data_IF_495301025640
#
_entry.id   IF_495301025640
#
_cell.length_a   1.000
_cell.length_b   1.000
_cell.length_c   1.000
_cell.angle_alpha   90.00
_cell.angle_beta   90.00
_cell.angle_gamma   90.00
#
_symmetry.space_group_name_H-M   'P 1'
#
loop_
_entity.id
_entity.type
_entity.pdbx_description
1 polymer ?
#
# COMPACT_ATOMS: atom_id res chain seq x y z
N UNK A 1 -20.18 -27.60 67.85
CA UNK A 1 -20.75 -26.65 67.18
C UNK A 1 -20.92 -27.36 65.98
N UNK A 2 -21.92 -26.10 65.61
CA UNK A 2 -22.73 -26.61 64.04
C UNK A 2 -21.90 -26.18 62.86
N UNK A 3 -22.49 -25.98 61.59
CA UNK A 3 -23.38 -27.48 60.83
C UNK A 3 -22.81 -27.81 59.63
N UNK A 4 -23.01 -28.34 58.98
CA UNK A 4 -22.95 -29.06 57.56
C UNK A 4 -23.82 -28.11 56.56
N UNK A 5 -23.83 -27.71 55.42
CA UNK A 5 -24.46 -26.81 54.52
C UNK A 5 -23.45 -27.54 53.41
N UNK A 6 -24.31 -27.68 52.11
CA UNK A 6 -24.55 -28.14 50.92
C UNK A 6 -24.01 -26.54 50.34
N UNK A 7 -22.97 -26.92 48.81
CA UNK A 7 -23.11 -25.51 48.02
C UNK A 7 -23.30 -26.00 46.57
N UNK A 8 -24.52 -26.49 46.14
CA UNK A 8 -24.81 -25.94 45.22
C UNK A 8 -23.72 -25.70 43.97
N UNK A 9 -24.40 -26.59 42.96
CA UNK A 9 -23.79 -26.75 41.41
C UNK A 9 -24.24 -25.62 40.46
N UNK A 10 -23.40 -24.50 40.58
CA UNK A 10 -23.45 -23.62 39.70
C UNK A 10 -22.63 -23.98 38.17
N UNK A 11 -23.57 -23.68 36.77
CA UNK A 11 -22.77 -23.55 35.93
C UNK A 11 -21.56 -22.79 35.47
N UNK A 12 -20.11 -23.50 35.34
CA UNK A 12 -19.04 -23.36 34.66
C UNK A 12 -19.18 -22.61 33.18
N UNK A 13 -20.00 -20.92 33.24
CA UNK A 13 -19.86 -20.46 32.38
C UNK A 13 -18.58 -19.69 32.29
N UNK A 14 -18.11 -20.65 30.87
CA UNK A 14 -16.40 -20.31 29.76
C UNK A 14 -16.88 -19.04 29.23
N UNK A 15 -16.26 -17.72 29.77
CA UNK A 15 -16.66 -16.88 28.98
C UNK A 15 -16.22 -16.91 27.41
N UNK A 16 -17.09 -17.01 26.59
CA UNK A 16 -16.73 -17.23 24.77
C UNK A 16 -15.52 -16.29 24.63
N UNK A 17 -14.57 -16.62 24.78
CA UNK A 17 -13.15 -15.52 24.21
C UNK A 17 -13.86 -15.14 22.56
N UNK A 18 -14.31 -14.44 22.37
CA UNK A 18 -14.13 -13.89 21.15
C UNK A 18 -12.70 -13.26 20.68
N UNK A 19 -12.07 -14.52 19.56
CA UNK A 19 -11.27 -14.21 19.26
C UNK A 19 -10.71 -12.81 18.12
N UNK A 20 -11.89 -11.80 18.19
CA UNK A 20 -11.59 -10.84 17.38
C UNK A 20 -10.41 -9.72 17.11
N UNK A 21 -10.19 -10.24 17.00
CA UNK A 21 -8.81 -9.18 16.04
C UNK A 21 -7.61 -8.55 17.06
N UNK A 22 -6.58 -9.58 17.07
CA UNK A 22 -5.46 -9.22 18.11
C UNK A 22 -4.41 -8.69 16.68
N UNK A 23 -4.58 -9.19 15.31
CA UNK A 23 -3.68 -8.85 14.55
C UNK A 23 -3.80 -7.32 14.11
N UNK A 24 -4.58 -6.70 14.23
CA UNK A 24 -4.65 -5.32 13.83
C UNK A 24 -3.79 -4.38 13.82
N UNK A 25 -2.73 -4.65 14.90
CA UNK A 25 -1.68 -3.53 15.47
C UNK A 25 -0.70 -3.18 15.17
N UNK A 26 0.17 -3.87 14.03
CA UNK A 26 0.86 -3.68 12.84
C UNK A 26 0.70 -2.42 11.87
N UNK A 27 -1.00 -2.02 11.95
CA UNK A 27 -1.00 -1.60 10.79
C UNK A 27 -1.22 0.02 11.14
N UNK A 28 -0.32 0.36 12.18
CA UNK A 28 -0.32 1.92 12.67
C UNK A 28 0.25 2.85 11.81
N UNK A 29 -0.68 3.31 10.69
CA UNK A 29 -0.22 4.72 10.38
C UNK A 29 0.34 5.08 10.06
N UNK A 30 1.30 5.19 8.84
CA UNK A 30 0.94 5.86 7.74
C UNK A 30 -0.24 5.92 6.98
N UNK A 31 -1.55 6.83 7.52
CA UNK A 31 -2.59 7.19 6.09
C UNK A 31 -1.61 8.39 5.94
N UNK A 32 -1.57 8.44 4.53
CA UNK A 32 -1.06 9.63 3.93
C UNK A 32 -2.64 10.03 3.76
N UNK A 33 -2.81 11.16 5.16
CA UNK A 33 -3.91 12.16 4.74
C UNK A 33 -4.15 12.88 3.60
N UNK A 34 -4.78 12.86 2.90
CA UNK A 34 -4.76 14.24 1.49
C UNK A 34 -4.20 15.45 1.74
N UNK A 35 -3.53 15.96 2.77
CA UNK A 35 -3.04 17.06 2.75
C UNK A 35 -1.39 17.12 3.60
N UNK A 36 -0.86 15.96 3.74
CA UNK A 36 0.61 16.53 3.85
C UNK A 36 1.68 16.92 3.32
N UNK A 37 1.96 18.27 3.07
CA UNK A 37 3.34 19.15 3.01
C UNK A 37 4.45 18.13 2.93
N UNK A 38 5.77 17.84 2.07
CA UNK A 38 6.20 16.91 2.00
C UNK A 38 7.33 16.89 3.23
N UNK A 39 7.48 16.06 4.02
CA UNK A 39 8.64 16.27 5.14
C UNK A 39 9.57 15.39 4.39
N UNK A 40 10.66 15.88 3.94
CA UNK A 40 11.71 15.19 3.09
C UNK A 40 11.87 13.86 4.08
N UNK A 41 11.98 12.36 3.46
CA UNK A 41 11.60 11.34 3.32
C UNK A 41 13.72 11.32 4.07
N UNK A 42 13.29 9.88 5.23
CA UNK A 42 14.71 10.14 6.34
C UNK A 42 15.49 8.94 4.86
N UNK A 43 16.65 9.11 4.82
CA UNK A 43 18.06 8.55 4.48
C UNK A 43 18.18 7.35 5.59
N UNK A 44 17.50 6.00 4.95
CA UNK A 44 17.52 4.68 5.63
C UNK A 44 18.91 4.59 6.09
N UNK A 45 19.16 3.31 7.28
CA UNK A 45 20.30 2.38 7.53
C UNK A 45 19.91 1.63 8.09
N UNK A 46 21.49 0.53 8.13
CA UNK A 46 21.01 -0.58 8.72
C UNK A 46 20.56 -1.05 9.84
N UNK A 47 20.48 0.10 10.87
CA UNK A 47 19.44 -0.03 12.18
C UNK A 47 17.94 -0.10 11.99
N UNK A 48 17.65 0.95 10.57
CA UNK A 48 16.62 0.75 10.33
C UNK A 48 15.63 -0.59 10.04
N UNK A 49 16.24 -1.00 9.22
CA UNK A 49 16.44 -2.66 8.60
C UNK A 49 15.98 -3.64 10.26
N UNK A 50 16.79 -3.29 11.08
CA UNK A 50 16.59 -4.29 11.82
C UNK A 50 16.02 -3.63 13.03
N UNK A 51 15.48 -2.83 13.13
CA UNK A 51 14.44 -2.79 13.71
C UNK A 51 12.93 -2.57 12.93
N UNK A 52 12.78 -2.75 11.69
CA UNK A 52 11.75 -3.26 11.05
C UNK A 52 11.83 -4.54 10.79
N UNK A 53 12.68 -5.74 10.91
CA UNK A 53 12.46 -6.68 11.35
C UNK A 53 12.61 -7.03 12.74
N UNK A 54 12.99 -6.44 13.76
CA UNK A 54 12.94 -6.67 15.27
C UNK A 54 11.26 -6.45 15.65
N UNK A 55 10.67 -5.78 15.14
CA UNK A 55 8.92 -5.49 14.74
C UNK A 55 8.44 -5.86 14.23
N UNK A 56 9.12 -6.79 12.90
CA UNK A 56 7.80 -7.57 12.36
C UNK A 56 8.07 -9.12 12.96
N UNK A 57 8.87 -9.03 13.83
CA UNK A 57 9.06 -10.79 14.75
C UNK A 57 8.32 -10.47 16.00
N UNK A 58 8.25 -8.98 16.54
CA UNK A 58 7.12 -9.28 17.51
C UNK A 58 5.69 -8.78 17.23
N UNK A 59 5.46 -9.13 15.99
CA UNK A 59 3.86 -8.73 15.05
C UNK A 59 3.12 -10.16 15.50
N UNK A 60 4.46 -11.16 15.93
CA UNK A 60 3.82 -12.41 15.73
C UNK A 60 3.57 -12.52 17.15
N UNK A 61 4.30 -12.13 18.44
CA UNK A 61 3.68 -12.53 19.81
C UNK A 61 3.40 -11.26 20.95
N UNK A 62 2.70 -11.80 22.55
CA UNK A 62 2.04 -10.39 22.81
C UNK A 62 3.02 -10.24 23.62
N UNK A 63 4.01 -9.79 23.37
CA UNK A 63 5.31 -9.19 24.32
C UNK A 63 6.93 -8.68 24.11
N UNK A 64 7.51 -8.16 24.26
CA UNK A 64 8.67 -7.77 23.97
C UNK A 64 10.17 -8.85 24.00
N UNK A 65 9.83 -9.84 24.41
CA UNK A 65 10.47 -11.08 23.91
C UNK A 65 9.45 -11.99 23.72
N UNK A 66 10.17 -13.39 22.25
CA UNK A 66 9.68 -14.45 21.86
C UNK A 66 10.37 -15.01 22.14
N UNK A 67 9.67 -15.93 23.30
CA UNK A 67 10.33 -17.17 23.58
C UNK A 67 10.26 -18.68 22.52
N UNK A 68 11.27 -18.50 22.07
CA UNK A 68 11.44 -20.09 20.60
C UNK A 68 12.02 -21.15 21.56
N UNK A 69 11.30 -22.06 21.79
CA UNK A 69 11.30 -23.17 21.93
C UNK A 69 11.93 -24.24 21.21
N UNK A 70 12.55 -25.12 20.83
CA UNK A 70 13.11 -26.37 20.04
C UNK A 70 12.36 -27.06 19.33
N UNK A 71 11.31 -27.53 20.51
CA UNK A 71 9.66 -27.69 20.18
C UNK A 71 9.12 -27.54 19.58
N UNK A 72 8.70 -26.10 19.76
CA UNK A 72 7.97 -24.83 18.68
C UNK A 72 8.64 -25.27 17.69
N UNK A 73 10.13 -24.61 17.59
CA UNK A 73 10.38 -24.34 16.17
C UNK A 73 10.37 -25.68 15.09
N UNK A 74 10.39 -27.26 15.77
CA UNK A 74 9.97 -28.06 14.61
C UNK A 74 8.73 -28.10 14.86
N UNK A 75 7.71 -27.92 15.34
CA UNK A 75 6.37 -28.01 15.34
C UNK A 75 6.08 -27.16 14.13
N UNK A 76 6.82 -25.61 14.11
CA UNK A 76 5.88 -24.59 13.31
C UNK A 76 6.87 -25.52 11.83
N UNK A 77 7.75 -25.90 11.84
CA UNK A 77 8.67 -26.08 10.36
C UNK A 77 7.82 -26.99 9.72
N UNK A 78 7.14 -28.40 10.55
CA UNK A 78 6.76 -29.42 10.36
C UNK A 78 5.14 -29.15 9.89
N UNK A 79 4.74 -28.24 10.90
CA UNK A 79 3.41 -27.52 10.59
C UNK A 79 3.17 -26.39 9.55
N UNK A 80 4.32 -25.88 9.08
CA UNK A 80 4.47 -24.55 8.19
C UNK A 80 3.09 -23.54 8.84
N UNK A 81 3.37 -23.59 10.43
CA UNK A 81 2.53 -22.48 11.03
C UNK A 81 3.06 -21.83 12.41
N UNK A 82 3.42 -20.47 12.50
CA UNK A 82 3.77 -20.08 13.76
C UNK A 82 2.68 -19.49 13.85
N UNK A 83 1.96 -18.86 15.31
CA UNK A 83 1.38 -18.37 16.24
C UNK A 83 0.11 -17.96 15.08
N UNK A 84 -0.77 -19.13 14.68
CA UNK A 84 -1.76 -19.28 13.68
C UNK A 84 -1.52 -18.61 11.86
N UNK A 85 -0.20 -18.32 11.57
CA UNK A 85 0.17 -17.89 10.61
C UNK A 85 0.70 -18.70 9.67
N UNK A 86 0.67 -19.19 8.77
CA UNK A 86 1.90 -19.76 7.77
C UNK A 86 3.15 -19.14 7.72
N UNK A 87 4.43 -20.07 7.97
CA UNK A 87 5.72 -19.62 8.00
C UNK A 87 5.96 -19.06 6.28
N UNK A 88 5.49 -20.32 5.34
CA UNK A 88 5.68 -20.16 4.00
C UNK A 88 4.15 -20.25 3.71
N UNK A 89 3.84 -19.48 2.88
CA UNK A 89 2.52 -19.65 1.68
C UNK A 89 2.00 -18.01 1.82
N UNK A 90 1.32 -17.78 0.20
CA UNK A 90 0.49 -16.88 0.13
C UNK A 90 -0.34 -16.68 0.89
N UNK A 91 -0.95 -15.42 1.74
CA UNK A 91 -2.16 -15.04 2.60
C UNK A 91 -3.39 -14.87 1.83
N UNK A 92 -4.59 -16.08 1.75
CA UNK A 92 -5.83 -15.88 1.63
C UNK A 92 -6.40 -14.92 1.34
N UNK A 93 -7.37 -14.97 -0.18
CA UNK A 93 -8.26 -13.69 -0.38
C UNK A 93 -9.27 -13.47 0.38
N UNK A 94 -9.39 -12.46 0.70
CA UNK A 94 -11.10 -11.87 1.31
C UNK A 94 -12.00 -12.44 0.22
N UNK A 95 -13.62 -12.39 1.24
CA UNK A 95 -14.31 -13.55 1.15
C UNK A 95 -15.53 -12.23 1.21
N UNK A 96 -16.64 -12.51 1.01
CA UNK A 96 -17.95 -11.71 1.21
C UNK A 96 -18.29 -11.32 2.87
N UNK A 97 -18.02 -12.71 3.50
CA UNK A 97 -17.85 -12.30 4.81
C UNK A 97 -16.81 -11.68 5.75
N UNK A 98 -15.42 -12.06 5.15
CA UNK A 98 -14.18 -11.15 5.56
C UNK A 98 -13.91 -10.65 4.24
N UNK A 99 -14.05 -9.41 3.63
CA UNK A 99 -13.42 -9.03 2.54
C UNK A 99 -11.86 -8.47 3.11
N UNK A 100 -11.20 -8.52 3.76
CA UNK A 100 -9.33 -8.17 3.62
C UNK A 100 -9.06 -9.60 3.38
N UNK A 101 -7.84 -9.28 2.82
CA UNK A 101 -6.67 -10.22 2.16
C UNK A 101 -6.47 -10.79 3.66
N UNK A 102 -5.91 -11.82 3.63
CA UNK A 102 -5.09 -12.28 4.88
C UNK A 102 -3.85 -11.99 4.72
N UNK A 103 -2.76 -12.00 5.32
CA UNK A 103 -1.03 -11.90 4.99
C UNK A 103 -0.57 -13.00 4.69
N UNK A 104 0.28 -12.94 3.95
CA UNK A 104 1.67 -13.82 3.07
C UNK A 104 1.65 -14.67 4.59
N UNK A 105 2.96 -15.67 4.29
CA UNK A 105 3.58 -16.37 5.26
C UNK A 105 4.39 -15.38 6.13
N UNK A 106 4.86 -15.64 7.00
CA UNK A 106 5.78 -14.97 8.04
C UNK A 106 7.35 -14.72 6.75
N UNK A 107 8.11 -15.81 6.46
CA UNK A 107 8.85 -15.18 5.65
C UNK A 107 8.94 -15.00 4.11
N UNK A 108 8.30 -16.64 3.76
CA UNK A 108 8.00 -16.06 2.39
C UNK A 108 6.64 -16.01 1.82
N UNK A 109 5.76 -14.96 1.27
CA UNK A 109 4.50 -14.76 0.70
C UNK A 109 3.83 -13.72 0.52
N UNK A 110 3.06 -13.92 -0.73
CA UNK A 110 2.31 -12.60 -0.61
C UNK A 110 1.25 -11.96 0.24
N UNK A 111 0.48 -11.15 0.20
CA UNK A 111 -0.65 -11.12 1.04
C UNK A 111 -1.69 -11.47 -0.09
N UNK A 112 -2.91 -11.80 0.42
CA UNK A 112 -4.40 -12.39 -0.28
C UNK A 112 -4.77 -10.88 -0.49
N UNK A 113 -5.37 -10.77 -1.67
CA UNK A 113 -6.32 -9.76 -2.72
C UNK A 113 -7.40 -9.41 -1.09
N UNK A 114 -7.59 -8.42 -1.66
CA UNK A 114 -8.94 -8.17 -0.54
C UNK A 114 -10.16 -8.50 -1.87
N UNK A 115 -11.34 -8.67 -1.15
CA UNK A 115 -12.20 -8.83 -1.82
C UNK A 115 -12.96 -8.12 -2.76
N UNK A 116 -13.85 -7.65 -3.81
CA UNK A 116 -14.28 -7.45 -4.57
C UNK A 116 -15.77 -7.42 -4.71
N UNK A 117 -16.31 -6.15 -4.38
CA UNK A 117 -17.96 -6.30 -4.60
C UNK A 117 -18.05 -5.88 -5.71
N UNK A 118 -19.47 -6.44 -6.28
CA UNK A 118 -20.37 -5.86 -7.41
C UNK A 118 -21.74 -5.23 -6.51
N UNK A 119 -22.03 -4.59 -7.80
CA UNK A 119 -23.61 -4.32 -7.44
C UNK A 119 -24.53 -5.96 -7.35
N UNK A 120 -23.99 -6.44 -7.70
CA UNK A 120 -25.26 -8.13 -7.77
C UNK A 120 -24.55 -8.42 -6.62
N UNK A 121 -23.91 -8.41 -5.76
CA UNK A 121 -23.33 -8.93 -4.79
C UNK A 121 -23.24 -8.03 -3.44
N UNK A 122 -23.44 -6.30 -3.77
CA UNK A 122 -23.86 -5.82 -2.59
C UNK A 122 -25.09 -5.70 -2.01
N UNK A 123 -25.44 -6.34 -0.97
CA UNK A 123 -27.06 -6.21 -0.35
C UNK A 123 -26.48 -4.75 0.65
N UNK A 124 -25.70 -3.95 0.57
CA UNK A 124 -26.29 -3.16 0.93
C UNK A 124 -26.69 -1.68 0.50
N UNK A 125 -27.55 -0.96 0.79
CA UNK A 125 -28.01 0.25 -0.05
C UNK A 125 -27.37 1.44 0.03
N UNK A 126 -26.33 0.99 1.13
CA UNK A 126 -25.29 2.87 1.42
C UNK A 126 -23.84 2.28 0.24
N UNK A 127 -24.17 1.39 -0.21
CA UNK A 127 -22.35 0.63 -1.00
C UNK A 127 -21.72 -0.28 -0.09
N UNK A 128 -21.05 -1.25 -0.46
CA UNK A 128 -20.14 -2.27 -0.08
C UNK A 128 -18.78 -1.68 -0.07
N UNK A 129 -17.71 -1.69 0.47
CA UNK A 129 -16.24 -1.01 0.68
C UNK A 129 -15.85 -2.63 0.19
N UNK A 130 -14.88 -2.13 -0.67
CA UNK A 130 -13.72 -3.17 -1.07
C UNK A 130 -12.49 -3.44 -0.10
N UNK A 131 -12.59 -4.87 0.14
CA UNK A 131 -11.95 -5.38 1.17
C UNK A 131 -10.04 -5.01 0.86
N UNK A 132 -9.38 -4.70 1.91
CA UNK A 132 -8.20 -4.03 2.29
C UNK A 132 -7.04 -5.69 1.49
N UNK A 133 -5.96 -5.34 0.76
CA UNK A 133 -5.33 -6.48 0.42
C UNK A 133 -4.30 -6.75 1.54
N UNK A 134 -4.04 -7.67 1.73
CA UNK A 134 -3.50 -8.08 2.71
C UNK A 134 -2.08 -7.72 2.67
N UNK A 135 -0.92 -8.01 3.80
CA UNK A 135 0.32 -7.38 3.92
C UNK A 135 1.61 -8.86 3.41
N UNK A 136 2.35 -8.83 2.56
CA UNK A 136 3.15 -10.01 2.52
C UNK A 136 4.26 -10.04 3.59
N UNK A 137 4.79 -11.21 3.61
CA UNK A 137 5.89 -11.42 4.24
C UNK A 137 7.34 -10.68 4.69
N UNK A 138 8.06 -11.26 5.26
CA UNK A 138 9.41 -10.71 5.06
C UNK A 138 9.73 -10.59 3.60
N UNK A 139 9.73 -11.58 2.80
CA UNK A 139 9.94 -11.53 0.88
C UNK A 139 8.14 -11.61 0.78
N UNK A 140 7.68 -11.01 -0.05
CA UNK A 140 6.22 -10.50 -0.78
C UNK A 140 5.70 -9.89 -0.42
N UNK A 141 5.04 -9.85 -2.16
CA UNK A 141 4.22 -8.48 -2.30
C UNK A 141 3.11 -8.26 -1.42
N UNK A 142 2.47 -7.10 -1.32
CA UNK A 142 0.98 -6.86 -0.82
C UNK A 142 0.33 -7.52 -1.48
N UNK A 143 -1.08 -7.33 -0.88
CA UNK A 143 -2.10 -8.26 -1.96
C UNK A 143 -2.84 -6.91 -1.86
N UNK A 144 -3.25 -6.90 -3.42
CA UNK A 144 -4.06 -5.98 -4.13
C UNK A 144 -5.73 -5.48 -3.27
N UNK A 145 -6.01 -4.33 -2.98
CA UNK A 145 -6.93 -3.67 -2.68
C UNK A 145 -8.02 -4.28 -3.65
N UNK A 146 -9.29 -4.75 -2.80
CA UNK A 146 -10.68 -5.24 -3.64
C UNK A 146 -11.34 -4.16 -4.02
N UNK A 147 -12.24 -3.61 -5.43
CA UNK A 147 -12.87 -3.20 -5.49
C UNK A 147 -14.54 -3.02 -4.90
N UNK A 148 -14.95 -1.29 -4.25
CA UNK A 148 -15.62 -1.04 -3.87
C UNK A 148 -16.83 -1.34 -4.67
N UNK A 149 -18.37 -1.30 -4.45
CA UNK A 149 -19.90 -1.25 -5.03
C UNK A 149 -20.60 -0.27 -4.74
N UNK A 150 -21.66 0.51 -5.81
CA UNK A 150 -22.68 1.14 -5.94
C UNK A 150 -21.74 2.23 -4.66
N UNK A 151 -21.09 2.89 -5.22
CA UNK A 151 -21.01 4.17 -4.23
C UNK A 151 -19.79 3.74 -2.83
N UNK A 152 -19.98 2.34 -2.83
CA UNK A 152 -18.87 1.94 -1.50
C UNK A 152 -17.50 2.64 -2.15
N UNK A 153 -16.27 2.99 -1.33
CA UNK A 153 -14.95 2.70 -1.55
C UNK A 153 -14.20 1.81 -1.74
N UNK A 154 -13.06 1.64 -2.54
CA UNK A 154 -12.73 0.37 -2.65
C UNK A 154 -11.23 0.29 -1.07
N UNK A 155 -10.95 -1.23 -1.06
CA UNK A 155 -9.74 -1.58 -0.23
C UNK A 155 -8.28 -0.92 -0.64
N UNK A 156 -7.26 -0.29 0.31
CA UNK A 156 -6.16 -0.29 -0.44
C UNK A 156 -5.44 -1.67 -0.26
N UNK A 157 -4.54 -1.52 -0.93
CA UNK A 157 -3.37 -2.12 -1.23
C UNK A 157 -2.55 -2.91 0.03
N UNK A 158 -2.48 -3.58 0.24
CA UNK A 158 -0.99 -4.67 1.29
C UNK A 158 0.34 -3.98 1.07
N UNK A 159 1.18 -3.78 2.55
CA UNK A 159 2.58 -3.36 1.89
C UNK A 159 3.33 -4.89 1.28
N UNK A 160 4.03 -4.26 1.34
CA UNK A 160 5.43 -5.34 1.45
C UNK A 160 6.74 -4.65 2.56
N UNK A 161 7.16 -5.68 2.85
CA UNK A 161 8.32 -5.36 4.04
C UNK A 161 9.81 -5.17 3.55
N UNK A 162 10.38 -6.26 3.08
CA UNK A 162 12.11 -6.38 3.01
C UNK A 162 12.10 -6.19 1.58
N UNK A 163 11.53 -7.20 0.80
CA UNK A 163 11.57 -7.80 -0.63
C UNK A 163 10.01 -7.64 -0.95
N UNK A 164 9.84 -6.79 -2.19
CA UNK A 164 8.31 -7.12 -2.89
C UNK A 164 7.59 -5.90 -3.22
N UNK A 165 6.66 -5.63 -4.09
CA UNK A 165 5.62 -4.70 -4.49
C UNK A 165 4.67 -4.46 -3.28
N UNK A 166 4.52 -3.35 -3.32
CA UNK A 166 3.30 -3.27 -2.54
C UNK A 166 1.89 -3.02 -3.39
N UNK A 167 0.80 -3.83 -2.75
CA UNK A 167 -0.49 -4.28 -3.54
C UNK A 167 -1.00 -3.09 -4.36
N UNK A 168 -2.19 -2.91 -5.38
CA UNK A 168 -2.64 -2.01 -5.89
C UNK A 168 -3.81 -1.43 -5.05
N UNK A 169 -4.25 -0.25 -5.16
CA UNK A 169 -5.29 0.30 -4.57
C UNK A 169 -6.71 -0.44 -5.33
N UNK A 170 -7.73 -0.90 -4.97
CA UNK A 170 -8.80 -1.13 -5.45
C UNK A 170 -9.75 -0.24 -6.21
N UNK A 171 -11.07 -0.27 -7.23
CA UNK A 171 -11.59 1.03 -7.74
C UNK A 171 -12.51 0.89 -6.79
N UNK A 172 -13.02 2.42 -6.87
CA UNK A 172 -14.13 2.77 -5.83
C UNK A 172 -15.66 2.29 -6.32
N UNK A 173 -16.57 1.89 -5.88
CA UNK A 173 -17.73 1.58 -6.54
C UNK A 173 -18.46 2.72 -7.30
N UNK A 174 -18.85 2.30 -8.56
CA UNK A 174 -20.32 2.79 -9.44
C UNK A 174 -21.46 3.89 -8.69
N UNK A 175 -21.77 4.82 -8.54
CA UNK A 175 -22.79 5.02 -7.71
C UNK A 175 -23.91 5.88 -9.45
N UNK A 176 -24.34 5.68 -9.90
CA UNK A 176 -25.32 6.43 -10.86
C UNK A 176 -26.46 7.48 -10.28
N UNK A 177 -26.70 6.87 -8.56
CA UNK A 177 -27.47 7.63 -8.15
C UNK A 177 -26.92 8.39 -7.03
N UNK A 178 -25.89 9.39 -7.04
CA UNK A 178 -24.88 9.52 -6.14
C UNK A 178 -23.25 9.55 -6.08
N UNK A 179 -22.80 10.07 -5.08
CA UNK A 179 -21.10 9.98 -5.20
C UNK A 179 -20.78 8.75 -5.73
N UNK A 180 -20.01 8.42 -6.42
CA UNK A 180 -18.89 6.97 -6.73
C UNK A 180 -18.19 7.34 -5.95
N UNK A 181 -17.77 5.89 -5.55
CA UNK A 181 -16.79 5.80 -4.19
C UNK A 181 -15.47 5.91 -4.64
N UNK A 182 -14.43 6.22 -3.51
CA UNK A 182 -13.56 6.38 -3.62
C UNK A 182 -12.34 5.18 -3.80
N UNK A 183 -11.34 5.38 -4.91
CA UNK A 183 -10.17 4.57 -5.13
C UNK A 183 -9.47 4.28 -4.01
N UNK A 184 -8.79 2.76 -3.56
CA UNK A 184 -8.21 2.52 -3.05
C UNK A 184 -6.53 3.29 -2.61
N UNK A 185 -6.22 3.41 -2.04
CA UNK A 185 -4.13 3.68 -1.85
C UNK A 185 -3.52 2.22 -2.39
N UNK A 186 -2.50 2.53 -3.21
CA UNK A 186 -1.41 1.91 -3.33
C UNK A 186 -0.79 1.33 -1.51
N UNK A 187 -0.36 0.47 -1.69
CA UNK A 187 0.61 0.02 -0.67
C UNK A 187 2.14 -0.14 -0.44
N UNK A 188 2.79 0.08 0.22
CA UNK A 188 4.00 0.60 0.30
C UNK A 188 4.96 -0.34 -0.24
N UNK A 189 6.05 -0.55 -0.82
CA UNK A 189 7.02 -1.35 -1.04
C UNK A 189 8.04 -1.92 -0.25
N UNK A 190 8.81 -2.64 -0.93
CA UNK A 190 9.94 -3.24 0.50
C UNK A 190 11.20 -2.39 0.70
N UNK A 191 11.62 -2.41 1.85
CA UNK A 191 12.68 -1.85 2.65
C UNK A 191 14.27 -2.29 1.97
N UNK A 192 14.46 -3.32 1.43
CA UNK A 192 15.53 -3.39 0.42
C UNK A 192 15.37 -3.79 -1.10
N UNK A 193 14.47 -4.52 -1.36
CA UNK A 193 13.80 -4.20 -2.91
C UNK A 193 12.54 -4.20 -3.28
N UNK A 194 11.45 -3.06 -4.33
CA UNK A 194 10.54 -3.04 -4.31
C UNK A 194 10.25 -1.33 -5.04
N UNK A 195 8.65 -1.63 -5.45
CA UNK A 195 7.95 -0.44 -5.67
C UNK A 195 6.91 -0.09 -4.46
N UNK A 196 6.43 1.10 -5.08
CA UNK A 196 4.67 0.99 -4.58
C UNK A 196 4.06 0.97 -5.71
N UNK A 197 2.70 0.33 -4.39
CA UNK A 197 1.77 -0.21 -5.62
C UNK A 197 1.25 1.56 -6.25
N UNK A 198 0.10 0.91 -7.36
CA UNK A 198 -1.01 1.98 -7.73
C UNK A 198 -1.74 2.54 -6.90
N UNK A 199 -2.23 3.65 -7.27
CA UNK A 199 -3.62 3.66 -6.54
C UNK A 199 -4.69 3.39 -7.57
N UNK A 200 -6.02 2.74 -6.75
CA UNK A 200 -7.02 2.76 -7.47
C UNK A 200 -7.92 3.83 -7.74
N UNK A 201 -8.71 3.61 -9.17
CA UNK A 201 -9.81 4.59 -9.85
C UNK A 201 -10.75 5.04 -8.79
N UNK A 202 -11.05 5.87 -8.49
CA UNK A 202 -12.26 6.70 -8.30
C UNK A 202 -13.84 6.43 -9.21
N UNK A 203 -14.52 5.77 -8.44
CA UNK A 203 -15.89 5.37 -9.18
C UNK A 203 -16.90 6.30 -9.60
N UNK A 204 -17.14 5.82 -10.65
CA UNK A 204 -18.20 7.04 -12.06
C UNK A 204 -19.35 7.20 -10.51
N UNK A 205 -19.75 8.14 -10.57
CA UNK A 205 -21.43 8.60 -9.68
C UNK A 205 -21.64 10.08 -10.40
N UNK A 206 -23.00 10.82 -9.54
CA UNK A 206 -23.40 11.82 -10.15
C UNK A 206 -22.38 12.46 -9.86
N UNK A 207 -21.67 12.84 -8.65
CA UNK A 207 -20.20 13.29 -8.60
C UNK A 207 -19.41 12.33 -8.79
N UNK A 208 -18.19 11.76 -9.51
CA UNK A 208 -16.96 11.02 -9.31
C UNK A 208 -16.15 11.34 -7.87
N UNK A 209 -15.91 9.81 -7.66
CA UNK A 209 -15.13 9.80 -6.25
C UNK A 209 -13.53 9.89 -6.90
N UNK A 210 -13.01 10.04 -5.81
CA UNK A 210 -11.40 10.42 -6.32
C UNK A 210 -10.51 9.01 -6.28
N UNK A 211 -9.51 8.95 -7.21
CA UNK A 211 -8.57 8.45 -7.25
C UNK A 211 -7.95 8.22 -6.08
N UNK A 212 -7.41 6.79 -5.46
CA UNK A 212 -6.48 6.68 -4.75
C UNK A 212 -5.22 6.91 -4.73
N UNK A 213 -4.43 7.56 -3.93
CA UNK A 213 -3.27 7.69 -3.94
C UNK A 213 -2.11 6.81 -4.19
N UNK A 214 -0.96 6.74 -4.95
CA UNK A 214 0.04 5.90 -4.94
C UNK A 214 0.76 5.35 -3.71
N UNK A 215 1.12 4.05 -3.85
CA UNK A 215 1.99 3.60 -2.66
C UNK A 215 3.68 4.20 -2.74
N UNK A 216 4.33 4.28 -1.17
CA UNK A 216 5.23 5.06 -1.09
C UNK A 216 6.41 3.97 -0.87
N UNK A 217 8.05 4.16 -1.42
CA UNK A 217 8.82 3.72 -1.41
C UNK A 217 10.16 3.91 -0.19
N UNK A 218 10.56 3.35 0.52
CA UNK A 218 12.21 3.57 0.49
C UNK A 218 12.80 2.65 0.84
N UNK A 219 13.79 2.64 0.36
CA UNK A 219 14.58 1.25 -0.17
C UNK A 219 16.21 1.71 -0.21
N UNK A 220 17.13 0.34 -0.05
CA UNK A 220 17.82 0.31 -0.60
C UNK A 220 18.40 -0.21 -1.71
N UNK A 221 17.77 -0.31 -2.58
CA UNK A 221 17.36 -0.71 -4.27
C UNK A 221 18.03 -1.69 -4.62
N UNK A 222 18.25 -2.96 -3.91
CA UNK A 222 18.63 -3.92 -4.33
C UNK A 222 18.37 -4.88 -5.89
N UNK A 223 17.19 -3.64 -6.04
CA UNK A 223 16.43 -3.99 -7.58
C UNK A 223 15.49 -5.14 -7.31
N UNK A 224 14.56 -5.17 -8.09
CA UNK A 224 13.39 -6.06 -8.57
C UNK A 224 13.39 -7.06 -10.29
N UNK A 225 12.82 -7.77 -9.71
CA UNK A 225 12.58 -8.58 -10.80
C UNK A 225 10.74 -8.41 -12.18
N UNK A 226 11.02 -7.92 -12.87
CA UNK A 226 9.83 -7.67 -13.56
C UNK A 226 10.26 -8.45 -15.28
N UNK A 227 10.67 -9.46 -15.02
CA UNK A 227 10.94 -10.36 -16.16
C UNK A 227 11.99 -10.07 -16.63
N UNK A 228 12.97 -8.63 -16.40
CA UNK A 228 14.16 -8.50 -16.54
C UNK A 228 14.78 -7.81 -14.74
N UNK A 229 15.95 -8.00 -14.53
CA UNK A 229 16.11 -7.12 -13.43
C UNK A 229 16.48 -5.96 -12.91
N UNK A 230 16.10 -5.12 -12.77
CA UNK A 230 15.77 -3.67 -12.30
C UNK A 230 17.23 -3.48 -11.07
N UNK A 231 18.57 -3.57 -11.11
CA UNK A 231 19.55 -2.93 -10.10
C UNK A 231 18.94 -1.76 -9.61
N UNK A 232 19.19 -1.57 -8.26
CA UNK A 232 19.38 0.10 -8.16
C UNK A 232 18.16 1.04 -7.63
N UNK A 233 17.20 0.36 -8.37
CA UNK A 233 16.28 1.06 -8.84
C UNK A 233 14.64 1.72 -7.98
N UNK A 234 14.09 2.60 -7.64
CA UNK A 234 13.35 2.44 -6.71
C UNK A 234 11.83 3.16 -7.53
N UNK A 235 10.83 2.78 -6.92
CA UNK A 235 9.66 3.58 -8.24
C UNK A 235 8.21 3.91 -6.95
N UNK A 236 7.77 5.18 -6.81
CA UNK A 236 6.73 5.38 -6.28
C UNK A 236 5.58 4.55 -7.02
N UNK A 237 4.25 4.05 -6.54
CA UNK A 237 3.49 4.41 -7.04
C UNK A 237 2.72 5.51 -8.41
N UNK A 238 1.97 5.07 -9.27
CA UNK A 238 1.14 6.30 -9.51
C UNK A 238 -0.32 6.33 -8.51
N UNK A 239 -0.63 7.66 -8.79
CA UNK A 239 -2.32 8.19 -8.53
C UNK A 239 -3.32 7.20 -9.00
N UNK A 240 -4.38 7.06 -8.60
CA UNK A 240 -5.29 6.57 -9.71
C UNK A 240 -6.07 7.54 -9.60
N UNK A 241 -6.90 7.65 -11.42
CA UNK A 241 -7.58 8.21 -11.91
C UNK A 241 -8.83 8.64 -11.14
N UNK A 242 -9.17 9.77 -11.25
CA UNK A 242 -10.64 10.05 -10.08
C UNK A 242 -11.89 9.67 -11.25
N UNK A 243 -12.75 9.45 -11.23
CA UNK A 243 -13.99 8.71 -11.53
C UNK A 243 -15.18 9.95 -11.95
N UNK A 244 -15.82 9.78 -13.31
CA UNK A 244 -16.66 10.68 -13.97
C UNK A 244 -17.99 11.19 -12.91
N UNK A 245 -18.26 12.63 -13.01
CA UNK A 245 -19.12 12.84 -12.70
C UNK A 245 -20.32 13.40 -13.23
N UNK A 246 -21.35 12.10 -13.49
CA UNK A 246 -22.58 12.30 -14.39
C UNK A 246 -23.26 12.97 -14.32
N UNK A 247 -23.72 13.94 -13.42
CA UNK A 247 -24.35 14.85 -13.00
C UNK A 247 -23.59 15.75 -11.88
N UNK A 248 -22.44 16.33 -12.05
CA UNK A 248 -21.82 17.28 -11.50
C UNK A 248 -20.58 16.85 -11.41
N UNK A 249 -19.80 17.24 -10.31
CA UNK A 249 -18.20 17.46 -10.91
C UNK A 249 -17.65 15.92 -10.96
N UNK A 250 -16.46 15.85 -11.75
CA UNK A 250 -15.88 14.79 -11.62
C UNK A 250 -14.80 14.50 -10.28
N UNK A 251 -14.56 13.21 -10.13
CA UNK A 251 -13.54 13.23 -8.83
C UNK A 251 -11.85 13.40 -9.76
N UNK A 252 -11.41 13.89 -8.19
CA UNK A 252 -9.95 14.64 -8.23
C UNK A 252 -9.24 13.07 -8.65
N UNK A 253 -8.18 13.28 -9.18
CA UNK A 253 -6.94 12.08 -9.46
C UNK A 253 -6.45 11.98 -8.33
N UNK A 254 -6.03 10.87 -7.71
CA UNK A 254 -5.05 10.98 -6.17
C UNK A 254 -3.50 11.13 -6.41
N UNK A 255 -2.89 11.40 -5.42
CA UNK A 255 -1.54 11.47 -5.62
C UNK A 255 -0.69 10.34 -5.93
N UNK A 256 0.44 10.38 -6.97
CA UNK A 256 1.65 9.99 -6.67
C UNK A 256 2.34 9.56 -5.59
N UNK A 257 3.19 8.20 -5.31
CA UNK A 257 3.54 7.52 -4.16
C UNK A 257 5.40 8.12 -4.28
N UNK A 258 5.82 8.32 -3.29
CA UNK A 258 7.18 8.83 -2.90
C UNK A 258 7.77 8.00 -3.00
N UNK A 259 9.68 8.01 -3.63
CA UNK A 259 10.40 7.26 -4.17
C UNK A 259 11.67 7.88 -3.47
N UNK A 260 11.97 6.68 -2.53
CA UNK A 260 13.27 7.14 -2.12
C UNK A 260 14.28 6.69 -1.72
N UNK A 261 15.28 6.48 -2.45
CA UNK A 261 16.33 4.97 -2.49
C UNK A 261 17.33 5.82 -1.46
N UNK A 262 17.98 4.85 -0.69
CA UNK A 262 18.42 5.31 0.78
C UNK A 262 20.02 4.66 0.07
N UNK A 263 21.21 5.31 1.10
CA UNK A 263 22.36 5.06 0.57
C UNK A 263 23.18 4.97 2.71
N UNK A 264 24.17 3.75 2.44
CA UNK A 264 24.50 3.42 3.91
C UNK A 264 26.29 3.05 3.14
N UNK A 265 27.10 3.69 3.58
CA UNK A 265 28.61 3.42 3.44
C UNK A 265 28.41 1.56 3.40
N UNK A 266 28.16 0.77 4.62
CA UNK A 266 28.66 -0.65 4.54
C UNK A 266 27.70 -1.57 3.35
N UNK A 267 26.39 -0.74 3.14
CA UNK A 267 25.37 -1.43 2.23
C UNK A 267 26.12 -1.09 0.54
N UNK A 268 26.41 0.05 0.18
CA UNK A 268 27.15 0.57 -0.60
C UNK A 268 28.48 -0.24 -1.27
N UNK A 269 28.94 -0.77 0.06
CA UNK A 269 30.39 -2.07 -0.42
C UNK A 269 30.01 -3.15 -0.94
N UNK A 270 28.68 -3.84 0.07
CA UNK A 270 28.29 -4.90 -0.29
C UNK A 270 27.65 -5.04 -1.91
N UNK A 271 26.77 -3.94 -2.12
CA UNK A 271 26.50 -3.86 -3.67
C UNK A 271 27.48 -3.84 -4.13
N UNK A 272 28.70 -2.90 -4.61
CA UNK A 272 29.39 -2.79 -5.01
C UNK A 272 30.01 -4.42 -5.69
N UNK A 273 29.96 -5.37 -4.98
CA UNK A 273 30.43 -6.49 -4.97
C UNK A 273 30.01 -7.63 -5.64
N UNK A 274 28.31 -7.40 -4.98
CA UNK A 274 27.03 -8.06 -5.78
C UNK A 274 26.54 -7.70 -7.12
N UNK A 275 26.75 -6.54 -7.30
CA UNK A 275 26.86 -5.97 -8.45
C UNK A 275 27.89 -6.73 -9.52
N UNK A 276 28.96 -7.22 -8.91
CA UNK A 276 29.97 -7.79 -10.12
C UNK A 276 29.07 -9.16 -10.94
N UNK A 277 28.50 -9.70 -9.54
CA UNK A 277 27.98 -11.04 -10.52
C UNK A 277 27.22 -10.95 -11.71
N UNK A 278 26.24 -10.36 -11.77
CA UNK A 278 25.67 -10.18 -13.04
C UNK A 278 26.08 -8.89 -14.00
N UNK A 279 27.07 -7.84 -13.88
CA UNK A 279 28.03 -7.19 -14.35
C UNK A 279 27.11 -6.09 -14.76
N UNK A 280 26.11 -5.59 -13.90
CA UNK A 280 25.91 -4.20 -14.15
C UNK A 280 25.74 -3.15 -13.35
N UNK A 281 26.55 -2.30 -13.71
CA UNK A 281 27.12 -1.21 -13.19
C UNK A 281 26.44 0.20 -13.17
N UNK A 282 25.04 0.18 -13.43
CA UNK A 282 24.52 1.64 -13.82
C UNK A 282 23.81 1.87 -12.26
N UNK A 283 24.29 3.15 -11.58
CA UNK A 283 23.69 2.89 -10.18
C UNK A 283 21.96 3.40 -10.70
N UNK A 284 21.70 2.69 -9.16
CA UNK A 284 20.11 2.89 -8.98
C UNK A 284 19.55 4.59 -9.29
N UNK A 285 18.52 4.58 -9.66
CA UNK A 285 17.75 5.88 -9.89
C UNK A 285 16.36 5.64 -8.85
N UNK A 286 15.67 6.92 -8.44
CA UNK A 286 14.54 7.27 -7.54
C UNK A 286 13.43 7.79 -8.70
N UNK A 287 12.35 7.36 -8.27
CA UNK A 287 11.18 7.47 -9.83
C UNK A 287 10.03 8.06 -8.74
N UNK A 288 9.29 8.90 -8.37
CA UNK A 288 8.20 9.66 -8.01
C UNK A 288 7.18 9.26 -8.70
N UNK A 289 5.86 8.33 -8.45
CA UNK A 289 5.06 8.38 -8.98
C UNK A 289 4.13 8.83 -9.70
N UNK A 290 3.36 8.96 -10.72
CA UNK A 290 2.85 9.89 -11.59
C UNK A 290 1.37 10.31 -10.94
N UNK A 291 1.04 11.48 -10.83
CA UNK A 291 -0.52 11.92 -10.25
C UNK A 291 -1.72 11.26 -11.01
N UNK A 292 -2.80 10.88 -10.48
CA UNK A 292 -3.66 10.52 -11.52
C UNK A 292 -4.53 11.81 -11.78
N UNK A 293 -5.09 11.02 -12.95
CA UNK A 293 -5.79 12.18 -14.08
C UNK A 293 -7.15 12.90 -12.87
N UNK A 294 -7.68 13.94 -13.21
CA UNK A 294 -8.67 14.01 -12.68
C UNK A 294 -10.06 13.30 -13.50
N UNK A 295 -11.51 12.95 -13.08
CA UNK A 295 -12.00 12.66 -14.05
C UNK A 295 -12.84 14.08 -14.66
N UNK A 296 -13.93 13.31 -15.46
CA UNK A 296 -14.51 14.49 -16.19
C UNK A 296 -15.66 14.67 -15.98
N UNK A 297 -16.51 16.00 -15.41
CA UNK A 297 -17.50 16.21 -15.04
C UNK A 297 -18.70 16.90 -15.84
N UNK A 298 -19.99 17.14 -15.67
CA UNK A 298 -21.03 17.45 -16.08
C UNK A 298 -21.11 18.50 -15.73
N UNK A 299 -20.52 19.24 -14.62
CA UNK A 299 -20.42 20.41 -14.47
C UNK A 299 -18.72 21.24 -14.16
N UNK A 300 -18.18 20.84 -13.23
CA UNK A 300 -16.54 20.89 -13.32
C UNK A 300 -16.13 19.40 -13.51
N UNK A 301 -14.76 19.38 -13.96
CA UNK A 301 -13.77 18.76 -14.09
C UNK A 301 -13.02 18.41 -12.95
N UNK A 302 -12.58 16.81 -12.60
CA UNK A 302 -11.72 17.25 -11.25
C UNK A 302 -10.67 17.68 -11.46
N UNK A 303 -9.70 17.97 -10.27
CA UNK A 303 -8.33 18.35 -10.50
C UNK A 303 -7.55 17.14 -10.46
N UNK A 304 -6.66 17.07 -11.29
CA UNK A 304 -5.24 16.27 -11.44
C UNK A 304 -4.81 16.19 -9.83
N UNK A 305 -3.92 14.99 -9.49
CA UNK A 305 -3.10 14.41 -8.35
C UNK A 305 -2.05 14.62 -8.53
N UNK A 306 -1.29 15.31 -7.38
CA UNK A 306 -0.27 15.66 -7.49
C UNK A 306 1.04 14.72 -7.88
N UNK A 307 2.21 14.86 -8.86
CA UNK A 307 3.72 13.92 -8.89
C UNK A 307 4.09 13.66 -7.40
N UNK A 308 4.75 12.39 -7.67
CA UNK A 308 5.27 11.83 -6.06
C UNK A 308 6.51 12.64 -5.94
N UNK A 309 7.12 12.49 -4.45
CA UNK A 309 8.50 12.63 -4.91
C UNK A 309 9.54 11.75 -5.01
N UNK A 310 10.45 12.10 -5.26
CA UNK A 310 11.95 11.57 -5.90
C UNK A 310 13.20 11.76 -5.19
N UNK A 311 13.70 10.92 -4.01
CA UNK A 311 14.64 11.30 -2.94
C UNK A 311 16.30 9.78 -3.58
N UNK A 312 17.17 10.62 -4.12
CA UNK A 312 18.16 9.71 -4.54
C UNK A 312 19.43 10.30 -3.32
N UNK A 313 19.58 9.22 -2.49
CA UNK A 313 20.70 9.57 -1.15
C UNK A 313 22.03 9.02 -2.33
N UNK A 314 22.15 7.97 -2.55
CA UNK A 314 22.82 7.47 -3.48
C UNK A 314 23.64 7.76 -4.47
N UNK A 315 24.55 6.93 -5.53
CA UNK A 315 25.14 7.51 -6.23
C UNK A 315 23.71 7.97 -8.13
N UNK A 316 23.06 7.72 -7.85
CA UNK A 316 22.29 7.83 -9.14
C UNK A 316 21.14 8.73 -9.11
N UNK A 317 20.26 8.75 -10.47
CA UNK A 317 19.47 9.93 -10.79
C UNK A 317 18.19 10.20 -9.55
N UNK A 318 17.37 11.40 -9.51
CA UNK A 318 16.27 11.23 -9.46
C UNK A 318 15.31 11.95 -9.65
N UNK A 319 13.97 11.58 -10.71
CA UNK A 319 12.64 12.12 -11.09
C UNK A 319 11.82 11.95 -10.44
N UNK A 320 10.67 13.38 -9.95
CA UNK A 320 10.10 13.67 -9.60
C UNK A 320 8.80 13.08 -10.78
N UNK A 321 7.64 12.35 -10.06
CA UNK A 321 6.48 12.21 -10.38
C UNK A 321 6.21 13.65 -11.36
N UNK A 322 5.34 13.26 -12.86
CA UNK A 322 4.97 14.61 -13.29
C UNK A 322 2.88 14.30 -12.18
N UNK A 323 2.65 15.74 -12.53
CA UNK A 323 1.26 16.15 -11.90
C UNK A 323 0.11 15.47 -12.88
N UNK A 324 -0.98 15.20 -12.31
CA UNK A 324 -2.13 14.71 -13.00
C UNK A 324 -2.36 15.55 -13.84
N UNK A 325 -3.15 15.64 -14.60
CA UNK A 325 -4.25 16.34 -15.59
C UNK A 325 -5.17 16.39 -15.28
N UNK A 326 -5.73 18.07 -15.31
CA UNK A 326 -6.98 18.07 -14.39
C UNK A 326 -8.31 17.08 -15.66
N UNK A 327 -9.58 16.54 -15.37
CA UNK A 327 -10.25 15.92 -16.05
C UNK A 327 -11.39 17.35 -17.00
N UNK A 328 -12.19 17.08 -18.38
CA UNK A 328 -12.92 18.50 -18.53
C UNK A 328 -14.31 18.64 -17.84
N UNK A 329 -15.07 19.41 -18.20
CA UNK A 329 -16.58 19.64 -17.72
C UNK A 329 -16.70 21.02 -18.04
N UNK A 330 -18.41 20.84 -18.63
CA UNK A 330 -18.94 21.90 -19.12
C UNK A 330 -18.97 23.47 -18.92
N UNK A 331 -18.71 23.69 -17.35
CA UNK A 331 -18.60 24.40 -17.08
C UNK A 331 -17.56 25.28 -16.52
N UNK A 332 -16.63 24.34 -16.64
CA UNK A 332 -14.98 24.68 -16.03
C UNK A 332 -14.30 23.56 -16.29
N UNK A 333 -12.98 23.12 -17.10
CA UNK A 333 -12.24 21.83 -16.23
C UNK A 333 -11.30 21.83 -15.23
N UNK A 334 -10.83 21.19 -14.71
CA UNK A 334 -10.18 20.40 -13.48
C UNK A 334 -8.72 21.59 -13.73
N UNK A 335 -8.48 21.81 -12.54
CA UNK A 335 -7.05 22.03 -12.27
C UNK A 335 -6.08 21.31 -12.54
N UNK A 336 -4.19 21.07 -13.24
CA UNK A 336 -3.81 20.67 -12.85
C UNK A 336 -3.13 20.02 -11.74
N UNK A 337 -2.34 19.09 -11.55
CA UNK A 337 -1.86 18.25 -10.52
C UNK A 337 -0.03 19.11 -10.86
N UNK A 338 0.35 19.36 -9.81
CA UNK A 338 1.79 19.72 -9.73
C UNK A 338 2.98 18.73 -9.79
N UNK A 339 3.64 18.78 -10.27
CA UNK A 339 4.68 18.10 -10.43
C UNK A 339 5.70 17.96 -8.99
N UNK A 340 5.82 16.60 -8.76
CA UNK A 340 6.88 16.17 -7.78
C UNK A 340 8.42 16.60 -7.80
N UNK A 341 8.81 17.17 -6.55
CA UNK A 341 10.01 17.63 -6.31
C UNK A 341 10.47 16.41 -6.05
N UNK A 342 11.69 16.58 -7.51
CA UNK A 342 13.27 15.75 -6.97
C UNK A 342 15.00 15.80 -6.30
N UNK A 343 15.22 15.18 -5.68
CA UNK A 343 16.71 15.41 -4.81
C UNK A 343 17.20 14.18 -5.02
N UNK A 344 18.54 14.63 -5.37
CA UNK A 344 19.52 13.53 -5.62
C UNK A 344 20.97 14.01 -4.99
N UNK A 345 21.67 13.08 -4.01
CA UNK A 345 22.95 13.31 -3.61
C UNK A 345 24.30 13.73 -4.17
N UNK A 346 23.69 12.57 -5.52
CA UNK A 346 25.02 12.38 -6.65
C UNK A 346 24.23 12.16 -7.51
N UNK A 347 24.56 12.62 -9.27
CA UNK A 347 23.91 12.70 -10.31
C UNK A 347 22.97 14.21 -10.76
N UNK A 348 22.10 13.24 -11.07
CA UNK A 348 20.87 14.60 -11.63
C UNK A 348 19.37 14.66 -10.54
N UNK A 349 19.05 15.72 -10.54
CA UNK A 349 17.59 15.76 -9.95
C UNK A 349 16.86 16.93 -10.88
N UNK A 350 15.59 15.97 -11.56
CA UNK A 350 14.94 16.56 -12.59
C UNK A 350 13.17 16.45 -11.45
N UNK A 351 12.96 17.54 -11.34
CA UNK A 351 11.69 17.35 -10.98
C UNK A 351 10.42 17.23 -11.76
N UNK A 352 9.25 16.39 -11.69
CA UNK A 352 7.90 16.37 -12.23
C UNK A 352 7.60 17.25 -13.01
N UNK A 353 7.31 17.38 -14.52
CA UNK A 353 6.38 18.53 -15.19
C UNK A 353 4.68 18.66 -14.54
N UNK A 354 4.06 19.64 -14.19
CA UNK A 354 3.05 19.67 -14.13
C UNK A 354 2.06 19.18 -14.56
N UNK A 355 1.35 18.93 -14.67
CA UNK A 355 -0.25 18.37 -15.54
C UNK A 355 -0.63 19.29 -16.81
N UNK A 356 -1.81 19.32 -17.06
CA UNK A 356 -2.71 20.24 -17.92
C UNK A 356 -3.89 20.42 -17.46
N UNK A 357 -4.45 21.52 -17.49
CA UNK A 357 -5.72 21.61 -17.22
C UNK A 357 -6.69 20.86 -17.86
N UNK A 358 -8.10 20.47 -17.26
CA UNK A 358 -9.02 20.24 -18.31
C UNK A 358 -9.63 21.14 -18.94
N UNK A 359 -10.76 20.61 -20.24
CA UNK A 359 -11.34 21.76 -20.85
C UNK A 359 -12.90 22.00 -20.48
N UNK A 360 -13.04 23.29 -20.70
CA UNK A 360 -14.80 23.56 -20.84
C UNK A 360 -15.60 22.25 -21.86
#
# INVERSE_FOLDING_TARGET
MAPSAAADSGPSTIPAETSTAKSARAAAALTPSAAASPITPPNLTINDIISAIVAYARSGGDGNNVQISFPDIITALVTNEWQGRPILGNGADGTATDPNGQAGGWLLGSGGKGYSWSGATCAASAGCTGGDGGAGGLIGNGGNGGDGALGGAAGAGGSALLFGVGGNGGAGGTNSGGVGGDGGAGGSGGLIGGAGGTGGKGGDGQKGGNGGAGGSVSSFGFGYFTGVYHPGSVYGGDGGPGGAGTNGAGGNGGAGGTAALASDPLWDYLLSVVTLLPGVVTPGIAVGGQGGAGGTGTTTGGTGGLGGMAYNYSLGNATGGKGGNGGDGTSAGGLPGTGGPAWAANGTAANGGDGSNGTP
#
